data_IF_327247690426
#
_entry.id   IF_327247690426
#
_cell.length_a   1.000
_cell.length_b   1.000
_cell.length_c   1.000
_cell.angle_alpha   90.00
_cell.angle_beta   90.00
_cell.angle_gamma   90.00
#
_symmetry.space_group_name_H-M   'P 1'
#
loop_
_entity.id
_entity.type
_entity.pdbx_description
1 polymer ?
#
# COMPACT_ATOMS: atom_id res chain seq x y z
N UNK A 1 -11.25 -7.72 6.57
CA UNK A 1 -9.34 -7.53 6.80
C UNK A 1 -9.15 -8.44 7.54
N UNK A 2 -9.77 -9.00 8.26
CA UNK A 2 -8.91 -9.69 9.75
C UNK A 2 -8.48 -11.50 9.28
N UNK A 3 -8.91 -11.63 7.93
CA UNK A 3 -8.47 -12.86 8.06
C UNK A 3 -7.61 -13.24 6.24
N UNK A 4 -7.53 -12.17 5.59
CA UNK A 4 -7.22 -11.49 4.31
C UNK A 4 -5.44 -11.84 4.35
N UNK A 5 -4.77 -13.17 3.74
CA UNK A 5 -3.54 -13.24 3.85
C UNK A 5 -2.62 -12.14 3.23
N UNK A 6 -1.85 -11.21 3.60
CA UNK A 6 -1.10 -10.34 3.50
C UNK A 6 -1.01 -9.85 1.88
N UNK A 7 -0.24 -11.14 1.13
CA UNK A 7 -0.11 -11.31 -0.21
C UNK A 7 -0.87 -10.50 -1.29
N UNK A 8 -2.57 -11.43 -0.51
CA UNK A 8 -3.33 -11.65 -1.53
C UNK A 8 -4.01 -10.06 -1.43
N UNK A 9 -4.19 -9.22 -0.78
CA UNK A 9 -4.71 -8.05 -0.13
C UNK A 9 -3.95 -6.92 -1.27
N UNK A 10 -2.65 -6.72 -1.09
CA UNK A 10 -1.79 -6.29 -1.77
C UNK A 10 -1.90 -6.55 -3.17
N UNK A 11 -1.80 -7.37 -3.29
CA UNK A 11 -1.76 -7.94 -5.27
C UNK A 11 -3.01 -7.27 -5.46
N UNK A 12 -3.93 -7.41 -4.85
CA UNK A 12 -5.43 -7.30 -4.87
C UNK A 12 -5.15 -5.52 -5.57
N UNK A 13 -4.91 -5.13 -4.13
CA UNK A 13 -5.21 -3.93 -4.63
C UNK A 13 -4.35 -2.79 -5.48
N UNK A 14 -2.90 -3.28 -5.69
CA UNK A 14 -2.25 -2.76 -6.65
C UNK A 14 -2.70 -3.26 -8.22
N UNK A 15 -3.48 -4.28 -8.47
CA UNK A 15 -3.82 -4.65 -9.48
C UNK A 15 -5.13 -3.64 -10.07
N UNK A 16 -6.06 -3.58 -8.75
CA UNK A 16 -7.69 -2.52 -8.99
C UNK A 16 -7.07 -1.26 -8.96
N UNK A 17 -5.60 -1.11 -8.95
CA UNK A 17 -5.94 0.47 -8.49
C UNK A 17 -4.90 0.59 -10.08
N UNK A 18 -3.89 -0.16 -10.39
CA UNK A 18 -3.08 -0.17 -11.66
C UNK A 18 -4.66 0.16 -13.00
N UNK A 19 -4.88 -0.76 -12.91
CA UNK A 19 -6.23 -0.84 -13.61
C UNK A 19 -7.57 0.51 -13.48
N UNK A 20 -7.60 1.15 -12.13
CA UNK A 20 -8.81 2.28 -12.23
C UNK A 20 -7.93 2.98 -12.81
N UNK A 21 -6.45 3.59 -12.58
CA UNK A 21 -5.93 4.19 -12.99
C UNK A 21 -5.67 4.24 -14.53
N UNK A 22 -5.31 3.07 -15.44
CA UNK A 22 -5.58 2.90 -16.70
C UNK A 22 -7.30 3.03 -17.17
N UNK A 23 -8.08 2.91 -16.47
CA UNK A 23 -9.58 3.31 -17.22
C UNK A 23 -9.52 4.77 -16.94
N UNK A 24 -9.00 5.67 -15.94
CA UNK A 24 -9.23 6.96 -16.34
C UNK A 24 -7.87 7.78 -17.08
N UNK A 25 -7.17 7.32 -17.51
CA UNK A 25 -6.17 7.78 -18.72
C UNK A 25 -7.14 7.86 -19.57
N UNK A 26 -7.91 6.74 -20.33
CA UNK A 26 -8.84 6.41 -21.32
C UNK A 26 -10.58 6.87 -21.13
N UNK A 27 -10.65 7.92 -20.63
CA UNK A 27 -12.15 8.59 -19.86
C UNK A 27 -12.02 9.60 -20.59
N UNK A 28 -12.73 9.72 -21.63
CA UNK A 28 -13.19 11.01 -22.15
C UNK A 28 -14.23 12.20 -21.49
N UNK A 29 -15.55 11.23 -20.50
CA UNK A 29 -15.97 11.95 -19.87
C UNK A 29 -16.05 12.47 -18.60
N UNK A 30 -16.05 13.65 -18.13
CA UNK A 30 -15.85 14.30 -17.04
C UNK A 30 -16.47 13.72 -15.52
N UNK A 31 -17.73 13.39 -15.85
CA UNK A 31 -18.69 12.47 -15.11
C UNK A 31 -17.76 11.41 -14.52
N UNK A 32 -18.05 10.62 -15.81
CA UNK A 32 -17.04 8.89 -15.36
C UNK A 32 -15.28 9.33 -14.71
N UNK A 33 -15.03 10.38 -15.15
CA UNK A 33 -13.43 10.17 -15.19
C UNK A 33 -13.36 11.02 -13.70
N UNK A 34 -14.15 11.45 -13.11
CA UNK A 34 -14.38 12.00 -11.45
C UNK A 34 -14.72 10.78 -10.31
N UNK A 35 -15.58 10.03 -10.98
CA UNK A 35 -16.21 8.73 -10.51
C UNK A 35 -15.12 7.43 -10.06
N UNK A 36 -14.23 7.47 -11.36
CA UNK A 36 -12.95 6.73 -11.33
C UNK A 36 -12.10 7.12 -10.53
N UNK A 37 -12.06 8.59 -10.37
CA UNK A 37 -10.85 9.11 -9.23
C UNK A 37 -11.39 9.07 -7.58
N UNK A 38 -12.46 9.10 -7.65
CA UNK A 38 -13.22 8.60 -6.21
C UNK A 38 -13.28 6.64 -6.33
N UNK A 39 -13.05 6.46 -6.78
CA UNK A 39 -12.96 4.77 -6.61
C UNK A 39 -11.50 4.27 -6.26
N UNK A 40 -10.29 5.02 -7.13
CA UNK A 40 -8.93 5.40 -7.26
C UNK A 40 -8.53 5.91 -5.67
N UNK A 41 -8.88 6.85 -5.36
CA UNK A 41 -8.89 7.13 -3.51
C UNK A 41 -9.09 6.48 -3.00
N UNK A 42 -10.24 5.36 -3.18
CA UNK A 42 -10.97 4.34 -2.17
C UNK A 42 -10.13 3.25 -2.15
N UNK A 43 -9.67 2.74 -3.05
CA UNK A 43 -8.45 2.05 -2.59
C UNK A 43 -7.01 2.11 -2.64
N UNK A 44 -6.78 3.84 -2.64
CA UNK A 44 -5.38 3.91 -1.78
C UNK A 44 -5.61 4.11 -0.67
N UNK A 45 -6.81 4.53 0.14
CA UNK A 45 -7.28 4.40 1.38
C UNK A 45 -7.07 2.88 2.27
N UNK A 46 -8.12 2.06 1.69
CA UNK A 46 -8.05 1.12 1.86
C UNK A 46 -6.83 -0.11 2.09
N UNK A 47 -5.86 0.24 0.94
CA UNK A 47 -4.24 -0.06 1.21
C UNK A 47 -3.51 0.58 2.06
N UNK A 48 -3.84 1.51 2.30
CA UNK A 48 -2.97 2.27 3.58
C UNK A 48 -3.35 1.49 4.75
N UNK A 49 -4.68 1.48 5.17
CA UNK A 49 -5.32 0.64 6.31
C UNK A 49 -4.75 -0.95 6.09
N UNK A 50 -4.73 -1.19 4.72
CA UNK A 50 -4.39 -2.73 5.47
C UNK A 50 -3.00 -2.96 5.33
N UNK A 51 -1.60 -1.83 4.57
CA UNK A 51 -0.68 -1.86 5.83
C UNK A 51 -0.04 -1.56 7.22
N UNK A 52 -1.42 -0.65 7.35
CA UNK A 52 -0.76 -0.39 9.34
C UNK A 52 -1.56 -1.50 9.59
N UNK A 53 -2.36 -2.13 9.42
CA UNK A 53 -3.01 -3.50 10.17
C UNK A 53 -1.43 -4.34 10.10
N UNK A 54 -1.33 -4.51 9.06
CA UNK A 54 0.25 -5.64 8.75
C UNK A 54 1.22 -5.15 10.26
N UNK A 55 1.54 -3.80 9.59
CA UNK A 55 2.59 -3.15 10.22
C UNK A 55 1.99 -3.38 11.76
N UNK A 56 1.21 -2.97 12.23
CA UNK A 56 0.95 -3.13 13.96
C UNK A 56 0.81 -4.64 14.40
N UNK A 57 0.49 -5.97 13.55
CA UNK A 57 0.62 -7.51 13.75
C UNK A 57 2.10 -7.67 13.84
N UNK A 58 3.23 -7.20 12.94
CA UNK A 58 4.35 -7.56 13.27
C UNK A 58 5.28 -6.31 14.33
N UNK A 59 4.76 -5.72 14.58
CA UNK A 59 5.80 -4.14 15.63
C UNK A 59 4.79 -4.63 17.00
N UNK A 60 5.11 -5.43 17.83
CA UNK A 60 4.63 -5.45 19.17
C UNK A 60 5.89 -4.99 19.74
N UNK A 61 6.96 -4.67 20.12
CA UNK A 61 8.08 -4.43 20.92
C UNK A 61 8.58 -2.77 20.48
N UNK A 62 8.14 -2.47 19.27
CA UNK A 62 8.96 -1.32 19.02
C UNK A 62 7.76 -0.69 18.22
N UNK A 63 6.66 -0.89 18.41
CA UNK A 63 5.57 -0.09 17.76
C UNK A 63 5.47 1.50 17.05
N UNK A 64 5.35 2.45 18.26
CA UNK A 64 5.99 3.87 18.11
C UNK A 64 6.73 4.00 17.07
N UNK A 65 7.92 3.52 17.13
CA UNK A 65 9.45 3.37 16.10
C UNK A 65 8.58 3.03 14.85
N UNK A 66 8.26 2.07 14.64
CA UNK A 66 8.22 1.48 13.32
C UNK A 66 7.24 2.21 12.76
N UNK A 67 6.27 2.05 13.12
CA UNK A 67 5.06 3.07 12.46
C UNK A 67 4.92 4.65 12.27
N UNK A 68 5.92 5.83 13.49
CA UNK A 68 6.07 6.52 12.79
C UNK A 68 7.47 6.89 12.07
N UNK A 69 8.15 5.63 12.10
CA UNK A 69 9.32 5.80 10.70
C UNK A 69 8.50 5.28 9.36
N UNK A 70 7.30 4.54 9.20
CA UNK A 70 6.28 4.29 8.00
C UNK A 70 5.41 5.47 7.96
N UNK A 71 5.16 6.45 8.67
CA UNK A 71 4.37 7.88 8.67
C UNK A 71 5.39 8.58 8.42
N UNK A 72 6.48 9.00 8.80
CA UNK A 72 7.80 9.30 7.55
C UNK A 72 7.65 9.53 5.93
N UNK A 73 8.06 8.08 6.00
CA UNK A 73 8.34 7.79 4.71
C UNK A 73 6.89 7.94 3.52
N UNK A 74 5.74 8.01 4.09
CA UNK A 74 4.28 8.37 3.52
C UNK A 74 4.18 9.44 3.20
N UNK A 75 4.92 10.37 4.52
CA UNK A 75 4.89 12.18 4.12
C UNK A 75 5.98 12.60 2.97
N UNK A 76 7.06 11.87 3.22
CA UNK A 76 8.11 11.84 1.97
C UNK A 76 7.72 11.46 0.64
N UNK A 77 6.60 10.77 1.08
CA UNK A 77 5.70 10.02 -0.29
C UNK A 77 4.76 11.06 -1.11
N UNK A 78 4.49 11.67 -0.07
CA UNK A 78 3.02 12.79 -0.15
C UNK A 78 3.56 14.08 -0.78
N UNK A 79 4.95 14.42 -0.83
CA UNK A 79 5.58 15.68 -0.67
C UNK A 79 6.28 15.29 -2.48
N UNK A 80 7.08 14.11 -2.98
CA UNK A 80 7.77 13.57 -3.84
C UNK A 80 6.86 13.26 -5.20
N UNK A 81 5.39 12.25 -4.62
CA UNK A 81 4.48 11.97 -5.69
C UNK A 81 4.49 13.52 -6.18
N UNK A 82 3.57 14.63 -5.74
CA UNK A 82 3.04 15.76 -6.61
C UNK A 82 3.99 16.62 -7.45
N UNK A 83 5.73 16.33 -6.16
CA UNK A 83 6.51 17.37 -7.42
C UNK A 83 7.17 16.40 -8.23
N UNK A 84 7.39 14.86 -8.57
CA UNK A 84 7.07 14.36 -9.89
C UNK A 84 5.91 14.16 -10.86
N UNK A 85 4.93 14.34 -10.28
CA UNK A 85 3.76 14.55 -11.11
C UNK A 85 3.38 15.52 -11.85
N UNK A 86 3.72 17.12 -11.22
CA UNK A 86 3.76 18.45 -11.88
C UNK A 86 4.78 18.27 -12.80
N UNK A 87 6.25 17.82 -12.26
CA UNK A 87 6.76 18.06 -13.43
C UNK A 87 6.62 17.04 -14.82
N UNK A 88 6.05 15.97 -14.15
CA UNK A 88 5.77 14.79 -15.84
C UNK A 88 4.95 15.39 -16.05
N UNK A 89 3.83 16.10 -15.87
CA UNK A 89 2.67 16.77 -16.49
C UNK A 89 3.22 18.22 -17.00
N UNK A 90 4.10 19.09 -16.42
CA UNK A 90 4.82 20.20 -17.23
C UNK A 90 5.39 19.56 -18.45
N UNK A 91 6.08 18.42 -18.46
CA UNK A 91 7.40 18.41 -19.44
C UNK A 91 7.03 17.68 -20.54
N UNK A 92 5.90 16.32 -20.22
CA UNK A 92 6.01 15.31 -21.10
C UNK A 92 4.64 15.26 -21.64
N UNK A 93 3.46 15.53 -20.62
CA UNK A 93 2.15 15.42 -21.03
C UNK A 93 1.05 15.06 -19.63
N UNK A 94 0.23 15.91 -20.14
CA UNK A 94 -1.14 16.04 -18.39
C UNK A 94 -1.39 13.95 -18.52
N UNK A 95 -1.20 13.29 -19.40
CA UNK A 95 -1.57 11.82 -18.83
C UNK A 95 -0.16 11.06 -17.82
N UNK A 96 0.81 11.46 -18.21
CA UNK A 96 1.98 10.83 -17.86
C UNK A 96 2.49 10.77 -16.02
N UNK A 97 1.67 11.43 -15.59
CA UNK A 97 1.40 11.23 -13.92
C UNK A 97 0.53 10.22 -13.56
N UNK A 98 -0.21 10.26 -14.28
CA UNK A 98 -1.38 8.39 -14.10
C UNK A 98 -0.74 7.19 -14.67
N UNK A 99 0.21 7.40 -15.80
CA UNK A 99 1.15 6.36 -16.30
C UNK A 99 2.07 5.91 -15.44
N UNK A 100 3.12 7.13 -14.73
CA UNK A 100 3.72 6.73 -13.53
C UNK A 100 3.46 5.93 -12.39
N UNK A 101 2.16 6.41 -12.11
CA UNK A 101 1.55 6.20 -11.05
C UNK A 101 0.93 4.76 -11.19
N UNK A 102 0.35 4.02 -12.27
CA UNK A 102 0.41 2.90 -12.74
C UNK A 102 1.79 1.78 -12.50
N UNK A 103 2.73 2.00 -12.94
CA UNK A 103 4.03 1.42 -12.87
C UNK A 103 4.51 1.54 -11.65
N UNK A 104 4.25 2.38 -10.73
CA UNK A 104 5.04 2.90 -8.71
C UNK A 104 3.77 1.44 -8.63
N UNK A 105 2.69 1.09 -8.85
CA UNK A 105 1.67 0.12 -8.47
C UNK A 105 1.92 -0.72 -8.82
N UNK A 106 2.12 -1.03 -9.90
CA UNK A 106 2.48 -2.69 -10.59
C UNK A 106 4.21 -2.79 -9.80
N UNK A 107 4.82 -2.12 -9.63
CA UNK A 107 6.42 -2.70 -9.16
C UNK A 107 5.64 -2.36 -7.73
N UNK A 108 4.93 -2.06 -7.07
CA UNK A 108 4.48 -2.24 -5.59
C UNK A 108 4.70 -3.88 -5.40
N UNK A 109 3.99 -4.55 -6.41
CA UNK A 109 3.59 -6.17 -5.69
C UNK A 109 5.12 -6.82 -6.12
N UNK A 110 5.71 -6.98 -6.83
CA UNK A 110 6.90 -7.93 -6.45
C UNK A 110 7.85 -6.90 -5.12
N UNK A 111 7.74 -6.03 -5.07
CA UNK A 111 8.72 -5.33 -3.81
C UNK A 111 7.91 -5.83 -2.51
N UNK A 112 6.59 -5.86 -2.65
CA UNK A 112 5.74 -6.11 -1.14
C UNK A 112 6.18 -7.80 -0.99
N UNK A 113 5.84 -8.64 -1.78
CA UNK A 113 5.68 -10.02 -1.76
C UNK A 113 7.04 -10.23 -1.60
N UNK A 114 8.38 -9.57 -1.53
CA UNK A 114 9.93 -9.79 -1.16
C UNK A 114 9.93 -9.81 0.44
N UNK A 115 9.30 -8.29 0.70
CA UNK A 115 8.86 -8.19 2.09
C UNK A 115 8.24 -8.76 2.55
N UNK A 116 6.95 -8.95 2.41
CA UNK A 116 6.15 -10.10 3.05
C UNK A 116 6.93 -11.78 3.47
N UNK A 117 7.75 -11.98 2.47
CA UNK A 117 8.28 -13.90 2.39
C UNK A 117 9.58 -13.20 3.58
N UNK A 118 9.94 -11.93 3.74
CA UNK A 118 11.16 -11.87 4.95
C UNK A 118 10.49 -11.45 5.99
N UNK A 119 8.88 -11.27 6.08
CA UNK A 119 8.29 -10.35 7.26
C UNK A 119 7.51 -11.47 8.56
N UNK A 120 6.55 -12.05 7.15
CA UNK A 120 5.73 -13.68 7.88
C UNK A 120 6.90 -14.29 8.82
N UNK A 121 7.97 -14.96 8.74
CA UNK A 121 8.69 -15.43 10.05
C UNK A 121 9.02 -14.91 10.60
N UNK A 122 8.86 -13.45 11.53
CA UNK A 122 8.74 -12.39 11.85
C UNK A 122 7.54 -12.49 12.74
N UNK A 123 6.12 -12.69 12.74
CA UNK A 123 4.92 -12.46 13.11
C UNK A 123 4.93 -12.67 14.48
N UNK A 124 4.44 -11.33 15.09
CA UNK A 124 4.50 -11.16 16.43
C UNK A 124 3.75 -12.29 16.92
N UNK A 125 2.33 -12.59 16.10
CA UNK A 125 1.74 -13.01 16.90
C UNK A 125 1.90 -15.19 16.73
N UNK A 126 2.96 -14.97 16.31
CA UNK A 126 3.39 -16.77 17.05
C UNK A 126 4.21 -16.25 18.24
N UNK A 127 4.59 -15.68 18.47
CA UNK A 127 5.45 -15.24 19.04
C UNK A 127 4.37 -15.33 21.31
N UNK A 128 3.21 -14.65 20.91
CA UNK A 128 2.09 -14.78 21.89
C UNK A 128 1.75 -16.31 21.99
N UNK A 129 1.53 -16.81 20.98
CA UNK A 129 0.76 -18.45 21.28
C UNK A 129 2.17 -19.39 21.73
N UNK A 130 3.16 -19.40 21.90
CA UNK A 130 4.61 -19.86 22.52
C UNK A 130 4.80 -19.49 23.93
N UNK A 131 4.68 -17.89 24.07
CA UNK A 131 4.73 -17.48 25.14
C UNK A 131 3.45 -17.89 26.35
N UNK A 132 2.46 -17.83 26.07
CA UNK A 132 0.92 -18.49 26.39
C UNK A 132 1.33 -19.73 26.85
N UNK A 133 1.52 -20.78 26.14
CA UNK A 133 1.69 -22.16 26.03
C UNK A 133 3.02 -22.52 26.57
N UNK A 134 4.27 -21.90 27.33
CA UNK A 134 5.42 -21.67 27.75
C UNK A 134 4.99 -21.31 29.36
N UNK A 135 4.02 -20.45 29.82
CA UNK A 135 3.01 -20.06 30.92
C UNK A 135 2.28 -20.80 31.37
N UNK A 136 1.48 -22.05 30.25
CA UNK A 136 0.71 -22.83 31.08
C UNK A 136 1.27 -24.23 31.39
N UNK A 137 2.78 -24.28 31.49
CA UNK A 137 3.67 -25.45 31.52
C UNK A 137 4.82 -25.29 32.87
N UNK A 138 4.26 -24.36 33.42
CA UNK A 138 4.81 -23.48 35.18
C UNK A 138 3.89 -24.42 35.67
#
# INVERSE_FOLDING_TARGET
VDRLPPFLGITIISLSGALVTWLLINSINIWIFSGLLLVDLTIMISGGLFFQNLLSRITIKNRGKILGMGEFIASLGSVVGPILGGIAWDFISPQYPFIISIFVELSLIPLYLVVVYYLLPHLAETYEIEEKNQGKKK
#
